data_IF_452631056344
#
_entry.id   IF_452631056344
#
_cell.length_a   1.000
_cell.length_b   1.000
_cell.length_c   1.000
_cell.angle_alpha   90.00
_cell.angle_beta   90.00
_cell.angle_gamma   90.00
#
_symmetry.space_group_name_H-M   'P 1'
#
loop_
_entity.id
_entity.type
_entity.pdbx_description
1 polymer ?
#
# COMPACT_ATOMS: atom_id res chain seq x y z
N UNK A 1 -23.12 16.30 -8.75
CA UNK A 1 -22.01 15.29 -8.76
C UNK A 1 -22.48 14.10 -8.64
N UNK A 2 -22.15 13.20 -9.55
CA UNK A 2 -21.94 11.55 -8.96
C UNK A 2 -21.81 10.84 -8.07
N UNK A 3 -22.06 9.91 -7.70
CA UNK A 3 -21.67 9.69 -6.19
C UNK A 3 -20.66 8.90 -6.29
N UNK A 4 -20.45 8.37 -7.56
CA UNK A 4 -18.80 7.90 -7.49
C UNK A 4 -17.76 8.24 -7.98
N UNK A 5 -18.09 9.86 -8.36
CA UNK A 5 -16.89 10.86 -8.44
C UNK A 5 -16.79 11.44 -7.46
N UNK A 6 -17.53 11.32 -5.86
CA UNK A 6 -17.17 12.09 -5.12
C UNK A 6 -16.66 10.82 -4.37
N UNK A 7 -17.20 9.58 -4.37
CA UNK A 7 -15.86 8.32 -4.00
C UNK A 7 -14.57 7.99 -4.25
N UNK A 8 -14.51 8.56 -5.49
CA UNK A 8 -13.41 8.42 -6.13
C UNK A 8 -12.34 9.94 -5.74
N UNK A 9 -12.71 10.93 -5.74
CA UNK A 9 -12.24 11.80 -5.20
C UNK A 9 -11.61 11.87 -3.67
N UNK A 10 -12.61 11.37 -2.84
CA UNK A 10 -12.58 10.90 -1.12
C UNK A 10 -11.67 10.07 -1.27
N UNK A 11 -11.00 9.58 -1.72
CA UNK A 11 -10.29 7.70 -1.98
C UNK A 11 -9.33 8.74 -2.18
N UNK A 12 -8.98 9.35 -3.44
CA UNK A 12 -8.21 10.13 -3.86
C UNK A 12 -7.23 10.41 -3.17
N UNK A 13 -7.77 11.78 -2.61
CA UNK A 13 -7.23 12.70 -1.18
C UNK A 13 -6.64 11.90 0.33
N UNK A 14 -7.52 10.81 0.14
CA UNK A 14 -7.12 10.19 1.24
C UNK A 14 -6.19 9.00 1.60
N UNK A 15 -5.75 8.35 -0.18
CA UNK A 15 -4.48 8.14 -0.40
C UNK A 15 -3.59 8.92 -0.30
N UNK A 16 -3.59 10.32 -0.97
CA UNK A 16 -2.32 11.17 -0.98
C UNK A 16 -2.18 11.35 -0.06
N UNK A 17 -2.97 11.72 1.24
CA UNK A 17 -2.78 12.38 2.64
C UNK A 17 -1.85 11.59 3.31
N UNK A 18 -2.06 9.88 3.14
CA UNK A 18 -1.65 8.96 3.87
C UNK A 18 -0.35 8.57 3.05
N UNK A 19 -0.18 8.37 1.91
CA UNK A 19 1.36 8.67 1.02
C UNK A 19 2.42 9.95 1.52
N UNK A 20 1.64 10.98 1.86
CA UNK A 20 2.40 11.88 2.27
C UNK A 20 3.01 12.10 4.03
N UNK A 21 2.16 11.48 4.69
CA UNK A 21 1.86 11.40 6.10
C UNK A 21 3.53 9.77 5.86
N UNK A 22 3.30 9.00 5.20
CA UNK A 22 4.03 7.83 5.62
C UNK A 22 5.80 8.36 4.88
N UNK A 23 5.50 8.90 3.81
CA UNK A 23 7.22 9.43 3.18
C UNK A 23 7.59 10.31 4.57
N UNK A 24 6.58 11.69 5.04
CA UNK A 24 7.46 11.98 6.26
C UNK A 24 7.53 11.38 7.27
N UNK A 25 6.65 10.21 7.66
CA UNK A 25 6.94 9.11 8.95
C UNK A 25 8.84 8.44 8.59
N UNK A 26 8.89 8.24 7.41
CA UNK A 26 9.68 7.76 7.19
C UNK A 26 11.51 8.97 6.72
N UNK A 27 10.66 9.51 6.52
CA UNK A 27 12.09 10.92 6.40
C UNK A 27 12.56 11.48 7.82
N UNK A 28 11.27 11.09 8.87
CA UNK A 28 11.67 11.82 10.19
C UNK A 28 12.30 10.39 10.89
N UNK A 29 11.75 9.45 10.18
CA UNK A 29 12.39 8.56 11.50
C UNK A 29 13.72 7.89 10.69
N UNK A 30 13.93 7.58 9.92
CA UNK A 30 14.75 7.44 9.07
C UNK A 30 14.42 5.47 8.93
N UNK A 31 13.37 5.51 8.47
CA UNK A 31 13.09 3.70 8.68
C UNK A 31 12.60 3.56 7.20
N UNK A 32 13.33 2.98 7.23
CA UNK A 32 13.17 2.24 5.31
C UNK A 32 11.74 1.58 4.99
N UNK A 33 11.55 1.10 6.20
CA UNK A 33 10.07 -0.19 6.40
C UNK A 33 8.99 1.04 5.63
N UNK A 34 8.50 2.50 6.05
CA UNK A 34 7.87 2.81 6.07
C UNK A 34 7.52 3.31 4.41
N UNK A 35 8.43 3.06 3.63
CA UNK A 35 8.84 3.02 1.97
C UNK A 35 8.08 2.06 1.32
N UNK A 36 8.02 0.42 2.23
CA UNK A 36 7.26 -0.09 2.07
C UNK A 36 5.88 -0.28 2.43
N UNK A 37 5.30 0.43 3.09
CA UNK A 37 4.06 0.75 4.01
C UNK A 37 3.42 1.83 2.97
N UNK A 38 4.39 2.69 2.03
CA UNK A 38 3.70 3.63 1.02
C UNK A 38 3.64 2.83 0.36
N UNK A 39 4.55 1.71 -0.32
CA UNK A 39 4.09 1.60 -1.44
C UNK A 39 3.22 1.09 -1.69
N UNK A 40 2.64 -0.12 -0.51
CA UNK A 40 1.57 -1.13 -0.55
C UNK A 40 -0.20 -0.10 -0.37
N UNK A 41 0.44 0.80 0.04
CA UNK A 41 -1.12 2.09 -0.42
C UNK A 41 -0.76 3.06 -1.55
N UNK A 42 0.32 3.24 -2.31
CA UNK A 42 0.07 3.00 -4.40
C UNK A 42 -0.49 2.34 -5.15
N UNK A 43 0.10 1.19 -4.50
CA UNK A 43 -0.46 0.31 -5.03
C UNK A 43 -2.22 -0.28 -5.15
N UNK A 44 -2.49 -0.28 -3.97
CA UNK A 44 -4.08 -0.49 -3.53
C UNK A 44 -4.59 0.58 -4.17
N UNK A 45 -4.15 2.03 -4.13
CA UNK A 45 -4.67 3.67 -4.74
C UNK A 45 -4.56 3.01 -6.61
N UNK A 46 -3.99 2.50 -6.86
CA UNK A 46 -3.85 2.84 -8.40
C UNK A 46 -4.58 1.23 -8.52
N UNK A 47 -5.16 0.13 -7.99
CA UNK A 47 -6.14 -0.85 -8.42
C UNK A 47 -7.30 0.11 -8.06
N UNK A 48 -7.78 0.83 -6.88
CA UNK A 48 -8.93 1.33 -6.50
C UNK A 48 -9.37 2.24 -8.00
N UNK A 49 -8.85 3.52 -8.23
CA UNK A 49 -8.83 3.85 -9.70
C UNK A 49 -9.13 3.25 -10.69
N UNK A 50 -8.28 2.33 -11.27
CA UNK A 50 -8.50 1.35 -12.21
C UNK A 50 -10.09 0.98 -12.57
N UNK A 51 -10.57 0.62 -11.02
CA UNK A 51 -12.25 0.08 -10.69
C UNK A 51 -12.71 0.89 -10.76
N UNK A 52 -12.85 1.64 -10.37
CA UNK A 52 -13.64 3.36 -10.54
C UNK A 52 -13.98 4.15 -11.25
N UNK A 53 -12.92 4.09 -12.58
CA UNK A 53 -12.40 4.72 -13.41
C UNK A 53 -13.05 3.48 -15.12
N UNK A 54 -13.51 2.22 -14.68
CA UNK A 54 -14.10 1.09 -15.20
C UNK A 54 -13.02 0.81 -16.16
N UNK A 55 -11.66 1.34 -15.95
CA UNK A 55 -10.56 0.44 -16.70
C UNK A 55 -10.39 -0.26 -17.22
N UNK A 56 -10.28 -1.64 -18.10
CA UNK A 56 -10.19 -2.80 -18.22
C UNK A 56 -8.83 -2.54 -18.95
N UNK A 57 -7.76 -2.99 -18.04
CA UNK A 57 -6.01 -2.65 -18.08
C UNK A 57 -5.37 -3.94 -18.54
N UNK A 58 -4.71 -4.11 -19.15
CA UNK A 58 -4.07 -5.34 -19.16
C UNK A 58 -2.36 -5.21 -20.01
N UNK A 59 -2.44 -6.30 -19.23
CA UNK A 59 -0.41 -5.83 -19.24
C UNK A 59 -0.06 -6.02 -20.93
N UNK A 60 0.85 -4.80 -21.66
CA UNK A 60 1.32 -5.04 -23.00
C UNK A 60 1.74 -6.29 -23.47
N UNK A 61 0.84 -6.96 -24.48
CA UNK A 61 1.59 -8.18 -25.25
C UNK A 61 0.52 -9.79 -24.60
N UNK A 62 0.13 -9.18 -23.98
CA UNK A 62 -0.93 -10.52 -22.88
C UNK A 62 -2.32 -9.87 -22.74
N UNK A 63 -3.16 -10.85 -22.44
CA UNK A 63 -4.74 -10.89 -21.70
C UNK A 63 -4.76 -10.57 -19.88
N UNK A 64 -3.25 -10.47 -19.84
CA UNK A 64 -3.06 -10.63 -18.52
C UNK A 64 -3.86 -9.16 -17.56
N UNK A 65 -4.74 -9.30 -16.74
CA UNK A 65 -5.10 -8.31 -16.00
C UNK A 65 -3.84 -6.75 -15.30
N UNK A 66 -4.10 -5.74 -15.23
CA UNK A 66 -2.63 -5.01 -14.99
C UNK A 66 -3.08 -4.98 -13.21
N UNK A 67 -4.24 -4.95 -12.97
CA UNK A 67 -4.97 -5.02 -11.87
C UNK A 67 -4.23 -6.30 -10.75
N UNK A 68 -4.12 -7.23 -10.94
CA UNK A 68 -3.30 -8.16 -10.96
C UNK A 68 -1.67 -8.21 -10.47
N UNK A 69 -0.88 -7.58 -11.16
CA UNK A 69 0.30 -6.36 -11.39
C UNK A 69 0.26 -5.76 -10.18
N UNK A 70 -0.75 -5.10 -9.88
CA UNK A 70 -0.77 -3.90 -8.85
C UNK A 70 -0.90 -4.64 -7.77
N UNK A 71 -1.81 -5.90 -7.48
CA UNK A 71 -1.94 -6.37 -6.35
C UNK A 71 -0.67 -7.34 -5.73
N UNK A 72 -0.12 -8.34 -6.71
CA UNK A 72 1.57 -8.65 -6.44
C UNK A 72 2.05 -8.05 -6.00
N UNK A 73 2.38 -6.56 -6.26
CA UNK A 73 3.25 -5.22 -5.94
C UNK A 73 3.02 -5.40 -4.37
N UNK A 74 1.31 -4.54 -4.54
CA UNK A 74 1.07 -4.78 -3.01
C UNK A 74 1.08 -5.44 -1.81
N UNK A 75 0.99 -6.89 -2.15
CA UNK A 75 1.70 -7.73 -1.31
C UNK A 75 2.90 -8.28 -1.57
N UNK A 76 3.25 -7.96 -2.28
CA UNK A 76 5.20 -7.67 -1.66
C UNK A 76 5.76 -6.88 -1.45
N UNK A 77 5.49 -5.35 -1.08
CA UNK A 77 5.40 -4.53 -0.47
C UNK A 77 5.03 -4.69 0.94
N UNK A 78 3.95 -5.15 1.40
CA UNK A 78 3.31 -5.83 2.36
C UNK A 78 3.98 -6.39 3.65
N UNK A 79 4.30 -7.97 2.41
CA UNK A 79 5.32 -8.69 2.80
C UNK A 79 6.72 -8.18 3.55
N UNK A 80 7.50 -7.06 2.70
CA UNK A 80 8.64 -6.75 3.19
C UNK A 80 8.71 -6.01 3.95
N UNK A 81 7.51 -5.14 4.28
CA UNK A 81 6.89 -4.41 5.37
C UNK A 81 6.83 -5.13 7.15
N UNK A 82 6.35 -6.25 6.90
CA UNK A 82 5.80 -7.23 7.68
C UNK A 82 7.31 -7.96 8.15
N UNK A 83 7.91 -8.27 7.70
CA UNK A 83 9.33 -9.38 7.41
C UNK A 83 10.33 -8.05 8.26
N UNK A 84 10.38 -6.62 8.22
CA UNK A 84 11.34 -5.42 8.54
C UNK A 84 11.12 -5.64 9.87
N UNK A 85 9.53 -5.26 9.91
CA UNK A 85 8.76 -5.07 11.68
C UNK A 85 9.49 -5.91 12.02
N UNK A 86 8.93 -7.24 11.70
CA UNK A 86 8.78 -8.80 12.56
C UNK A 86 10.78 -8.51 13.41
N UNK A 87 11.39 -8.32 12.84
CA UNK A 87 13.03 -8.31 13.40
C UNK A 87 13.63 -7.04 14.08
N UNK A 88 12.36 -5.63 14.13
CA UNK A 88 13.04 -4.75 14.39
C UNK A 88 12.01 -4.38 16.28
N UNK A 89 13.31 -4.41 16.97
CA UNK A 89 12.99 -4.22 18.56
C UNK A 89 11.95 -3.02 18.52
N UNK A 90 11.11 -3.30 19.42
CA UNK A 90 10.07 -2.03 20.30
C UNK A 90 8.75 -1.85 18.73
N UNK A 91 8.95 -2.37 17.83
CA UNK A 91 7.54 -2.41 17.26
C UNK A 91 6.82 -3.58 17.63
N UNK A 92 5.37 -2.39 17.08
CA UNK A 92 4.22 -3.57 17.52
C UNK A 92 4.49 -5.20 16.93
N UNK A 93 4.66 -5.43 15.93
CA UNK A 93 4.75 -6.78 15.65
C UNK A 93 5.79 -7.81 16.04
N UNK A 94 7.06 -7.13 16.18
CA UNK A 94 8.14 -7.83 17.46
C UNK A 94 7.53 -8.29 18.86
N UNK A 95 6.96 -7.01 19.51
CA UNK A 95 5.88 -7.25 20.66
C UNK A 95 5.33 -8.13 20.42
N UNK A 96 4.64 -8.36 19.46
CA UNK A 96 3.44 -9.28 19.41
C UNK A 96 4.40 -10.90 19.20
N UNK A 97 5.12 -10.82 18.43
CA UNK A 97 6.17 -12.35 18.31
C UNK A 97 6.36 -12.72 19.72
N UNK A 98 7.29 -12.13 20.40
CA UNK A 98 7.96 -12.12 21.81
C UNK A 98 6.40 -12.23 22.48
N UNK A 99 5.20 -12.09 22.35
CA UNK A 99 4.76 -12.61 23.73
C UNK A 99 3.91 -13.69 23.25
N UNK A 100 4.01 -14.04 22.36
CA UNK A 100 3.35 -15.90 21.55
C UNK A 100 4.50 -16.50 21.76
N UNK A 101 6.03 -15.86 22.09
CA UNK A 101 6.76 -17.33 22.37
C UNK A 101 7.46 -17.36 24.04
N UNK A 102 6.67 -16.45 24.73
CA UNK A 102 6.80 -16.96 26.15
C UNK A 102 5.60 -17.65 26.52
#
# INVERSE_FOLDING_TARGET
MELSRFVALFLLVTFLGHGIAFIALGLKRRKGYYLFLTGTFVFLTAIYLIKFEGWELSVPGTDFPATWLLRIGATLCTLAYLKTIAGEEGTWLWKLLRRKQR
#
